data_IF_881726391110
#
_entry.id   IF_881726391110
#
_cell.length_a   1.000
_cell.length_b   1.000
_cell.length_c   1.000
_cell.angle_alpha   90.00
_cell.angle_beta   90.00
_cell.angle_gamma   90.00
#
_symmetry.space_group_name_H-M   'P 1'
#
loop_
_entity.id
_entity.type
_entity.pdbx_description
1 polymer ?
#
# COMPACT_ATOMS: atom_id res chain seq x y z
N UNK A 1 -4.67 -25.33 -5.23
CA UNK A 1 -4.49 -23.68 -5.26
C UNK A 1 -5.22 -22.69 -5.90
N UNK A 2 -5.41 -23.65 -7.26
CA UNK A 2 -6.13 -23.03 -8.57
C UNK A 2 -7.48 -23.16 -8.63
N UNK A 3 -7.83 -23.89 -7.36
CA UNK A 3 -9.41 -23.70 -7.65
C UNK A 3 -9.74 -22.39 -6.25
N UNK A 4 -9.19 -22.24 -5.06
CA UNK A 4 -8.94 -20.96 -4.63
C UNK A 4 -8.86 -20.03 -4.95
N UNK A 5 -7.84 -19.84 -5.92
CA UNK A 5 -7.23 -18.34 -6.80
C UNK A 5 -8.49 -18.42 -7.23
N UNK A 6 -9.58 -18.92 -8.59
CA UNK A 6 -10.43 -18.85 -8.95
C UNK A 6 -11.72 -18.51 -8.47
N UNK A 7 -12.37 -18.93 -6.77
CA UNK A 7 -12.90 -18.23 -6.42
C UNK A 7 -12.54 -17.42 -5.96
N UNK A 8 -11.77 -16.52 -5.30
CA UNK A 8 -11.00 -15.05 -5.05
C UNK A 8 -11.46 -14.35 -6.25
N UNK A 9 -10.95 -14.75 -7.30
CA UNK A 9 -11.12 -13.94 -8.56
C UNK A 9 -12.65 -13.65 -9.04
N UNK A 10 -13.40 -14.91 -8.98
CA UNK A 10 -14.52 -14.49 -8.88
C UNK A 10 -15.70 -13.66 -8.08
N UNK A 11 -15.16 -13.53 -6.90
CA UNK A 11 -15.41 -12.95 -5.99
C UNK A 11 -14.96 -11.00 -5.83
N UNK A 12 -13.79 -11.05 -6.63
CA UNK A 12 -13.27 -9.88 -6.69
C UNK A 12 -14.35 -9.33 -8.24
N UNK A 13 -14.82 -10.28 -9.39
CA UNK A 13 -15.50 -10.13 -10.05
C UNK A 13 -16.93 -9.25 -9.65
N UNK A 14 -17.26 -10.13 -8.15
CA UNK A 14 -18.64 -9.83 -7.99
C UNK A 14 -19.23 -8.87 -7.38
N UNK A 15 -17.72 -8.38 -6.67
CA UNK A 15 -17.83 -7.19 -5.98
C UNK A 15 -17.00 -6.03 -6.59
N UNK A 16 -17.37 -5.97 -7.93
CA UNK A 16 -16.79 -4.65 -8.54
C UNK A 16 -17.26 -3.51 -8.22
N UNK A 17 -18.70 -3.34 -7.90
CA UNK A 17 -19.12 -1.96 -7.90
C UNK A 17 -18.65 -1.14 -6.44
N UNK A 18 -18.08 -1.96 -5.42
CA UNK A 18 -17.51 -1.58 -4.28
C UNK A 18 -16.15 -0.79 -4.96
N UNK A 19 -15.61 -1.88 -5.78
CA UNK A 19 -13.92 -1.46 -6.30
C UNK A 19 -14.33 -0.16 -7.06
N UNK A 20 -15.24 0.22 -8.06
CA UNK A 20 -15.56 1.10 -8.38
C UNK A 20 -15.89 2.56 -7.35
N UNK A 21 -16.36 2.21 -6.68
CA UNK A 21 -16.80 3.04 -5.53
C UNK A 21 -15.39 3.53 -4.78
N UNK A 22 -14.74 2.75 -4.70
CA UNK A 22 -13.36 3.06 -4.09
C UNK A 22 -12.39 3.57 -5.37
N UNK A 23 -12.42 3.46 -6.22
CA UNK A 23 -11.53 4.09 -7.16
C UNK A 23 -12.34 5.76 -7.36
N UNK A 24 -13.86 6.00 -7.35
CA UNK A 24 -13.64 6.95 -7.80
C UNK A 24 -13.79 7.81 -6.19
N UNK A 25 -13.53 7.65 -5.34
CA UNK A 25 -13.30 8.12 -3.69
C UNK A 25 -11.71 8.18 -4.07
N UNK A 26 -11.22 7.75 -3.85
CA UNK A 26 -9.77 8.03 -4.34
C UNK A 26 -8.97 8.95 -5.62
N UNK A 27 -9.81 9.03 -6.70
CA UNK A 27 -9.72 9.82 -7.96
C UNK A 27 -10.17 11.44 -7.44
N UNK A 28 -11.56 11.35 -6.09
CA UNK A 28 -11.78 12.31 -6.04
C UNK A 28 -10.66 12.97 -4.69
N UNK A 29 -10.21 12.10 -4.09
CA UNK A 29 -9.15 12.71 -2.83
C UNK A 29 -8.12 13.04 -3.73
N UNK A 30 -7.26 12.76 -4.81
CA UNK A 30 -6.72 13.25 -5.36
C UNK A 30 -6.54 14.62 -6.09
N UNK A 31 -7.75 14.79 -6.76
CA UNK A 31 -8.68 15.88 -7.75
C UNK A 31 -8.37 17.00 -5.93
N UNK A 32 -8.36 16.28 -5.16
CA UNK A 32 -8.83 17.33 -4.12
C UNK A 32 -7.36 18.18 -3.38
N UNK A 33 -6.55 16.81 -3.47
CA UNK A 33 -4.89 17.28 -3.25
C UNK A 33 -4.23 17.68 -4.50
N UNK A 34 -4.90 17.98 -5.59
CA UNK A 34 -4.25 18.51 -7.04
C UNK A 34 -4.76 20.10 -6.63
N UNK A 35 -6.20 20.55 -5.89
CA UNK A 35 -6.43 21.77 -5.99
C UNK A 35 -5.76 22.72 -4.67
N UNK A 36 -5.09 21.31 -3.91
CA UNK A 36 -4.58 22.55 -2.71
C UNK A 36 -2.95 22.48 -2.85
N UNK A 37 -2.31 21.62 -4.26
CA UNK A 37 -0.98 21.81 -4.47
C UNK A 37 -0.92 23.30 -5.19
N UNK A 38 -2.03 23.92 -5.75
CA UNK A 38 -2.24 24.83 -6.58
C UNK A 38 -1.42 24.41 -7.86
N UNK A 39 -2.35 24.25 -8.91
CA UNK A 39 -2.24 23.24 -10.49
C UNK A 39 -0.66 24.17 -11.52
N UNK A 40 -0.60 25.73 -10.92
CA UNK A 40 -0.05 26.34 -11.92
C UNK A 40 1.36 26.57 -11.73
N UNK A 41 1.59 26.01 -10.20
CA UNK A 41 3.30 26.03 -9.52
C UNK A 41 4.22 24.63 -10.17
N UNK A 42 3.69 23.71 -10.87
CA UNK A 42 4.72 22.69 -10.91
C UNK A 42 4.69 22.94 -12.74
N UNK A 43 6.55 22.58 -12.79
CA UNK A 43 7.13 23.39 -14.32
C UNK A 43 7.06 21.79 -14.82
N UNK A 44 7.10 20.44 -14.35
CA UNK A 44 7.29 19.20 -14.91
C UNK A 44 5.95 18.22 -14.05
N UNK A 45 6.05 17.04 -14.84
CA UNK A 45 5.17 16.10 -13.90
C UNK A 45 5.98 15.50 -13.02
N UNK A 46 7.05 14.98 -12.87
CA UNK A 46 8.44 14.81 -11.59
C UNK A 46 8.18 15.52 -10.67
N UNK A 47 8.28 16.82 -10.51
CA UNK A 47 8.18 17.84 -9.68
C UNK A 47 6.38 17.97 -8.97
N UNK A 48 5.28 17.72 -9.81
CA UNK A 48 4.43 17.71 -9.09
C UNK A 48 4.06 16.74 -8.40
N UNK A 49 4.80 15.59 -8.76
CA UNK A 49 4.63 14.28 -8.04
C UNK A 49 5.59 14.37 -6.59
N UNK A 50 6.73 15.19 -6.66
CA UNK A 50 7.17 15.82 -5.49
C UNK A 50 6.69 16.25 -4.49
N UNK A 51 5.66 17.49 -4.97
CA UNK A 51 5.29 18.55 -4.31
C UNK A 51 3.94 17.67 -3.67
N UNK A 52 3.49 16.84 -4.64
CA UNK A 52 2.31 15.92 -3.94
C UNK A 52 2.40 15.32 -2.70
N UNK A 53 3.88 14.82 -3.24
CA UNK A 53 4.38 13.83 -1.97
C UNK A 53 4.89 14.72 -0.16
N UNK A 54 5.15 15.89 -0.63
CA UNK A 54 5.57 16.58 0.24
C UNK A 54 4.57 17.30 0.82
N UNK A 55 2.98 17.31 0.81
CA UNK A 55 2.42 17.75 1.05
C UNK A 55 0.84 17.21 1.44
N UNK A 56 0.81 15.84 0.62
CA UNK A 56 -0.29 14.94 1.17
C UNK A 56 0.29 13.62 1.31
N UNK A 57 1.26 13.46 2.03
CA UNK A 57 1.85 11.98 2.12
C UNK A 57 1.21 10.90 2.36
N UNK A 58 0.39 11.33 3.73
CA UNK A 58 -0.79 10.89 4.53
C UNK A 58 -1.95 10.31 3.49
N UNK A 59 -2.43 10.99 2.76
CA UNK A 59 -2.71 10.77 1.44
C UNK A 59 -2.89 9.91 0.70
N UNK A 60 -1.70 10.03 0.42
CA UNK A 60 -0.49 8.65 -0.63
C UNK A 60 -0.67 7.57 0.00
N UNK A 61 -0.12 7.24 1.51
CA UNK A 61 -0.39 6.17 2.42
C UNK A 61 -1.46 5.70 2.22
N UNK A 62 -2.70 5.89 2.71
CA UNK A 62 -3.59 5.80 2.76
C UNK A 62 -4.81 4.86 1.82
N UNK A 63 -4.21 5.88 0.75
CA UNK A 63 -4.98 4.89 -0.78
C UNK A 63 -5.31 3.84 -1.10
N UNK A 64 -4.17 2.82 -1.29
CA UNK A 64 -4.04 1.64 -0.86
C UNK A 64 -4.52 0.65 0.19
N UNK A 65 -4.90 1.59 1.35
CA UNK A 65 -5.08 1.09 2.28
C UNK A 65 -7.09 1.29 2.32
N UNK A 66 -7.52 2.09 1.60
CA UNK A 66 -8.72 2.31 1.58
C UNK A 66 -9.12 1.28 -0.38
N UNK A 67 -8.78 1.02 -0.42
CA UNK A 67 -9.06 -0.04 -1.90
C UNK A 67 -8.98 -1.46 -0.79
N UNK A 68 -7.41 -1.50 -0.06
CA UNK A 68 -7.94 -2.77 0.79
C UNK A 68 -8.90 -2.91 1.45
N UNK A 69 -9.69 -2.10 2.58
CA UNK A 69 -10.38 -1.88 3.38
C UNK A 69 -11.86 -2.26 2.38
N UNK A 70 -12.20 -1.74 1.17
CA UNK A 70 -13.33 -1.89 0.50
C UNK A 70 -13.56 -3.28 -0.02
N UNK A 71 -12.09 -3.78 -0.81
CA UNK A 71 -12.33 -5.62 -1.12
C UNK A 71 -12.95 -5.97 0.69
N UNK A 72 -12.02 -6.41 1.32
CA UNK A 72 -11.88 -6.93 2.70
C UNK A 72 -13.52 -6.75 3.70
N UNK A 73 -13.81 -5.77 3.65
CA UNK A 73 -15.34 -5.58 4.04
C UNK A 73 -16.65 -6.24 2.89
N UNK A 74 -16.47 -6.36 2.04
CA UNK A 74 -17.15 -7.04 1.21
C UNK A 74 -17.70 -8.47 1.72
N UNK A 75 -16.02 -8.99 2.47
CA UNK A 75 -15.34 -10.58 2.54
C UNK A 75 -16.62 -10.68 3.92
N UNK A 76 -17.46 -10.88 4.05
CA UNK A 76 -18.38 -11.19 5.58
C UNK A 76 -17.60 -12.42 5.81
N UNK A 77 -17.23 -12.23 7.25
CA UNK A 77 -16.43 -13.49 8.50
C UNK A 77 -16.74 -14.82 7.56
N UNK A 78 -17.94 -15.40 7.59
CA UNK A 78 -18.79 -16.35 7.33
C UNK A 78 -18.20 -17.27 6.32
N UNK A 79 -17.72 -16.44 4.93
CA UNK A 79 -16.62 -16.99 3.84
C UNK A 79 -15.69 -18.26 4.21
N UNK A 80 -14.97 -17.40 5.35
CA UNK A 80 -13.65 -17.88 5.65
C UNK A 80 -13.81 -19.00 6.34
N UNK A 81 -14.94 -18.77 7.11
CA UNK A 81 -15.07 -20.65 7.95
C UNK A 81 -15.79 -21.39 6.82
N UNK A 82 -16.25 -21.12 5.82
CA UNK A 82 -16.85 -22.28 5.00
C UNK A 82 -15.59 -22.85 4.37
N UNK A 83 -14.51 -21.98 4.09
CA UNK A 83 -13.04 -22.33 3.24
C UNK A 83 -12.83 -23.49 4.30
N UNK A 84 -12.03 -22.88 5.77
CA UNK A 84 -11.47 -23.91 6.33
C UNK A 84 -12.73 -25.02 6.91
N UNK A 85 -14.04 -24.95 6.88
CA UNK A 85 -14.96 -26.31 7.01
C UNK A 85 -14.86 -27.21 6.11
N UNK A 86 -14.55 -26.73 4.12
CA UNK A 86 -14.04 -27.28 3.30
C UNK A 86 -13.07 -27.94 3.35
N UNK A 87 -12.04 -28.21 4.49
CA UNK A 87 -10.67 -28.46 4.47
C UNK A 87 -9.84 -27.99 3.58
N UNK A 88 -9.79 -27.24 3.71
CA UNK A 88 -8.65 -26.29 2.90
C UNK A 88 -7.73 -25.66 4.50
N UNK A 89 -6.26 -25.76 3.98
CA UNK A 89 -5.36 -25.01 4.89
C UNK A 89 -5.05 -23.77 5.08
N UNK A 90 -5.39 -23.34 5.87
CA UNK A 90 -5.13 -21.97 6.37
C UNK A 90 -3.51 -21.10 5.64
N UNK A 91 -2.77 -21.89 5.49
CA UNK A 91 -1.25 -21.31 4.98
C UNK A 91 -2.11 -21.06 3.27
N UNK A 92 -2.68 -21.60 2.67
CA UNK A 92 -3.02 -22.08 0.98
C UNK A 92 -4.05 -20.68 1.32
N UNK A 93 -5.11 -20.50 1.71
CA UNK A 93 -6.31 -19.48 1.75
C UNK A 93 -5.13 -18.31 1.76
N UNK A 94 -4.84 -17.86 3.22
CA UNK A 94 -3.45 -16.76 2.83
C UNK A 94 -3.06 -16.69 1.71
N UNK A 95 -2.36 -17.19 1.12
CA UNK A 95 -1.37 -17.32 -0.18
C UNK A 95 -2.34 -16.81 -0.93
N UNK A 96 -3.61 -17.77 -1.58
CA UNK A 96 -4.37 -17.75 -2.38
C UNK A 96 -4.82 -15.86 -2.77
N UNK A 97 -5.66 -15.55 -1.18
CA UNK A 97 -5.31 -13.90 -1.46
C UNK A 97 -4.50 -12.99 -1.75
N UNK A 98 -3.07 -13.36 -1.29
CA UNK A 98 -2.06 -13.00 -1.78
C UNK A 98 -1.46 -12.58 -3.08
N UNK A 99 -1.61 -13.57 -3.67
CA UNK A 99 -1.38 -14.10 -5.13
C UNK A 99 -2.65 -13.23 -6.13
N UNK A 100 -4.26 -13.39 -5.25
CA UNK A 100 -4.96 -12.70 -6.54
C UNK A 100 -5.49 -11.69 -6.33
N UNK A 101 -5.21 -11.09 -4.90
CA UNK A 101 -5.66 -9.93 -4.68
C UNK A 101 -4.87 -8.77 -4.50
N UNK A 102 -4.23 -8.91 -3.92
CA UNK A 102 -2.80 -8.09 -3.71
C UNK A 102 -2.47 -7.53 -5.10
N UNK A 103 -1.90 -8.25 -6.18
CA UNK A 103 -1.64 -7.96 -7.21
C UNK A 103 -2.77 -7.08 -7.97
N UNK A 104 -3.43 -7.45 -8.26
CA UNK A 104 -4.62 -6.69 -8.78
C UNK A 104 -4.89 -5.26 -8.20
N UNK A 105 -5.02 -5.49 -7.06
CA UNK A 105 -5.33 -3.91 -6.02
C UNK A 105 -4.04 -2.89 -6.16
N UNK A 106 -2.80 -3.85 -6.39
CA UNK A 106 -1.43 -3.23 -6.53
C UNK A 106 -2.06 -2.16 -7.91
N UNK A 107 -2.38 -2.97 -9.00
CA UNK A 107 -2.37 -2.32 -10.48
C UNK A 107 -2.91 -0.99 -10.29
N UNK A 108 -4.30 -0.91 -9.73
CA UNK A 108 -5.10 -0.06 -9.27
C UNK A 108 -4.37 1.25 -8.66
N UNK A 109 -3.83 0.78 -7.53
CA UNK A 109 -3.13 2.02 -6.18
C UNK A 109 -1.99 2.44 -6.87
N UNK A 110 -1.28 1.88 -7.49
CA UNK A 110 0.13 2.24 -8.58
C UNK A 110 -0.59 3.56 -9.72
N UNK A 111 -1.78 2.94 -10.08
CA UNK A 111 -2.04 3.87 -11.30
C UNK A 111 -2.40 5.42 -10.89
N UNK A 112 -3.31 5.09 -9.59
CA UNK A 112 -3.76 6.51 -8.72
C UNK A 112 -2.23 7.24 -8.33
N UNK A 113 -1.68 6.71 -7.95
CA UNK A 113 -0.44 7.02 -6.84
C UNK A 113 0.29 7.69 -7.99
N UNK A 114 0.69 7.33 -9.32
CA UNK A 114 1.45 7.76 -10.43
C UNK A 114 0.55 9.01 -11.25
N UNK A 115 -0.52 8.73 -11.25
CA UNK A 115 -1.62 10.11 -12.09
C UNK A 115 -0.67 11.41 -11.45
N UNK A 116 -0.31 11.98 -10.77
CA UNK A 116 0.26 13.37 -10.84
C UNK A 116 1.42 13.46 -11.73
N UNK A 117 2.15 12.39 -12.09
CA UNK A 117 3.33 12.17 -12.91
C UNK A 117 2.37 12.23 -14.34
N UNK A 118 1.38 11.08 -14.61
CA UNK A 118 1.12 11.27 -15.79
C UNK A 118 0.56 12.63 -16.12
N UNK A 119 -0.56 12.98 -15.63
CA UNK A 119 -1.33 14.14 -15.65
C UNK A 119 -0.50 15.72 -15.90
N UNK A 120 0.28 15.87 -15.11
CA UNK A 120 1.38 17.05 -15.26
C UNK A 120 2.27 17.05 -16.91
N UNK A 121 2.62 15.71 -16.41
CA UNK A 121 3.45 15.32 -17.82
C UNK A 121 3.05 15.56 -18.73
N UNK A 122 1.91 15.27 -19.26
CA UNK A 122 0.98 15.43 -20.18
C UNK A 122 0.95 16.66 -20.85
N UNK A 123 0.59 17.64 -19.42
CA UNK A 123 0.14 19.21 -19.62
C UNK A 123 1.72 20.06 -19.63
N UNK A 124 2.35 19.82 -19.00
CA UNK A 124 3.80 20.58 -18.77
C UNK A 124 4.74 19.94 -19.50
N UNK A 125 5.04 18.63 -19.39
CA UNK A 125 6.04 17.78 -20.11
C UNK A 125 6.76 17.04 -18.58
N UNK A 126 7.14 16.05 -18.83
CA UNK A 126 7.38 14.48 -17.73
C UNK A 126 8.61 15.34 -16.95
N UNK A 127 9.48 16.48 -17.02
CA UNK A 127 10.69 16.81 -17.28
C UNK A 127 11.72 15.98 -16.59
N UNK A 128 12.77 15.51 -15.64
CA UNK A 128 13.79 14.69 -15.74
C UNK A 128 13.83 13.02 -15.49
N UNK A 129 13.47 12.57 -16.54
CA UNK A 129 13.05 10.88 -16.45
C UNK A 129 13.76 10.05 -16.41
N UNK A 130 15.44 10.47 -15.74
CA UNK A 130 16.62 9.67 -15.39
C UNK A 130 15.89 8.66 -14.20
N UNK A 131 15.69 8.87 -13.92
CA UNK A 131 15.07 7.87 -12.53
C UNK A 131 13.37 7.68 -12.52
N UNK A 132 12.63 7.65 -13.77
CA UNK A 132 10.95 7.51 -13.22
C UNK A 132 10.45 6.32 -13.42
N UNK A 133 11.51 5.40 -13.85
CA UNK A 133 11.66 3.40 -13.41
C UNK A 133 11.75 3.62 -12.05
N UNK A 134 12.83 3.74 -11.33
CA UNK A 134 13.13 3.69 -10.21
C UNK A 134 11.64 4.45 -9.31
N UNK A 135 11.20 5.24 -9.52
CA UNK A 135 10.05 6.35 -8.58
C UNK A 135 9.05 5.42 -8.94
N UNK A 136 8.73 5.01 -10.12
CA UNK A 136 7.54 3.78 -9.92
C UNK A 136 7.65 2.68 -9.55
N UNK A 137 8.97 2.21 -9.54
CA UNK A 137 9.45 0.74 -9.12
C UNK A 137 9.14 1.13 -7.34
N UNK A 138 9.89 1.81 -6.48
CA UNK A 138 9.89 2.12 -5.22
C UNK A 138 8.22 2.37 -4.98
N UNK A 139 7.14 3.33 -5.14
CA UNK A 139 5.70 3.38 -5.24
C UNK A 139 4.99 2.03 -5.65
N UNK A 140 5.69 0.90 -6.97
CA UNK A 140 4.72 -0.29 -6.42
C UNK A 140 5.16 -1.12 -5.42
N UNK A 141 6.64 -0.88 -5.29
CA UNK A 141 7.16 -2.06 -3.77
C UNK A 141 5.97 -1.38 -2.82
N UNK A 142 5.85 -0.43 -2.41
CA UNK A 142 5.01 0.39 -0.90
C UNK A 142 3.90 -0.05 -1.36
N UNK A 143 2.98 0.27 -2.25
CA UNK A 143 1.59 -0.47 -2.99
C UNK A 143 1.01 -2.09 -2.65
N UNK A 144 2.66 -3.14 -2.87
CA UNK A 144 2.20 -4.19 -2.32
C UNK A 144 2.64 -4.39 -1.02
N UNK A 145 3.36 -3.79 -0.25
CA UNK A 145 3.97 -3.81 0.96
C UNK A 145 2.51 -3.67 1.68
N UNK A 146 2.04 -2.46 1.72
CA UNK A 146 0.65 -1.72 2.32
C UNK A 146 -0.74 -3.04 2.05
N UNK A 147 -0.48 -3.38 1.28
CA UNK A 147 -1.64 -4.17 0.34
C UNK A 147 -1.50 -5.33 1.24
N UNK A 148 -0.45 -5.84 0.70
CA UNK A 148 -0.28 -7.12 1.52
C UNK A 148 -0.26 -7.21 2.93
N UNK A 149 0.08 -6.47 3.78
CA UNK A 149 -0.27 -6.02 4.97
C UNK A 149 -1.73 -5.90 5.28
N UNK A 150 -2.16 -5.26 4.66
CA UNK A 150 -3.48 -4.73 4.99
C UNK A 150 -4.70 -5.94 4.94
N UNK A 151 -4.14 -6.97 3.59
CA UNK A 151 -5.22 -7.94 3.10
C UNK A 151 -5.08 -8.76 4.60
N UNK A 152 -3.74 -9.13 4.88
CA UNK A 152 -3.21 -10.06 6.06
C UNK A 152 -4.11 -9.63 7.07
N UNK A 153 -3.51 -8.34 7.72
CA UNK A 153 -4.42 -7.82 9.43
C UNK A 153 -6.21 -8.07 9.33
N UNK A 154 -6.36 -7.32 7.96
CA UNK A 154 -8.00 -7.37 7.78
C UNK A 154 -8.45 -8.68 7.99
N UNK A 155 -7.71 -9.78 7.30
CA UNK A 155 -8.66 -11.03 7.49
C UNK A 155 -8.37 -12.09 8.86
N UNK A 156 -7.31 -11.64 9.27
CA UNK A 156 -6.90 -11.91 10.61
C UNK A 156 -8.35 -11.65 11.85
N UNK A 157 -8.28 -9.96 11.35
CA UNK A 157 -9.53 -9.57 12.20
C UNK A 157 -10.22 -9.51 11.77
N UNK A 158 -11.87 -9.48 12.48
CA UNK A 158 -13.23 -9.26 11.67
C UNK A 158 -13.00 -7.55 11.22
N UNK A 159 -13.11 -7.73 9.80
CA UNK A 159 -13.48 -6.56 9.09
C UNK A 159 -13.20 -5.07 9.80
N UNK A 160 -13.90 -4.87 10.87
CA UNK A 160 -13.91 -3.11 11.24
C UNK A 160 -13.03 -3.47 12.17
N UNK A 161 -12.84 -4.33 12.96
CA UNK A 161 -11.45 -4.27 13.99
C UNK A 161 -10.11 -4.42 13.37
N UNK A 162 -10.23 -5.07 12.26
CA UNK A 162 -8.83 -5.35 10.98
C UNK A 162 -8.77 -3.95 10.76
N UNK A 163 -9.32 -3.24 10.25
CA UNK A 163 -9.29 -1.74 9.33
C UNK A 163 -8.95 -0.90 10.83
N UNK A 164 -9.62 -1.04 11.96
CA UNK A 164 -8.99 0.06 13.06
C UNK A 164 -7.26 -0.69 13.34
N UNK A 165 -6.97 -2.04 13.21
CA UNK A 165 -5.65 -2.07 13.34
C UNK A 165 -4.77 -1.81 12.85
N UNK A 166 -5.05 -2.01 11.19
CA UNK A 166 -4.20 -1.12 10.35
C UNK A 166 -3.96 0.07 10.40
N UNK A 167 -5.04 0.94 10.69
CA UNK A 167 -4.90 2.07 10.62
C UNK A 167 -4.14 2.86 11.80
N UNK A 168 -4.38 2.05 13.02
CA UNK A 168 -3.26 1.86 14.26
C UNK A 168 -1.89 1.83 13.61
N UNK A 169 -1.56 0.86 12.83
CA UNK A 169 -0.37 0.46 12.89
C UNK A 169 0.19 1.58 11.94
N UNK A 170 -0.12 1.94 10.89
CA UNK A 170 0.20 3.13 10.00
C UNK A 170 0.57 4.12 10.70
N UNK A 171 -0.46 4.68 11.21
CA UNK A 171 -0.56 5.87 12.22
C UNK A 171 1.25 5.77 13.50
N UNK A 172 0.85 4.67 14.04
CA UNK A 172 2.21 4.43 15.32
C UNK A 172 3.35 4.38 14.82
N UNK A 173 3.46 2.83 13.65
CA UNK A 173 4.83 2.96 13.07
C UNK A 173 5.60 4.04 12.06
N UNK A 174 4.34 5.03 11.64
CA UNK A 174 5.03 5.94 10.34
C UNK A 174 5.10 6.68 11.87
N UNK A 175 4.40 7.99 12.50
CA UNK A 175 4.77 8.99 13.51
C UNK A 175 5.69 8.66 14.39
N UNK A 176 5.07 7.54 15.14
CA UNK A 176 6.61 7.52 16.08
C UNK A 176 7.94 6.60 15.70
N UNK A 177 7.80 6.02 14.45
CA UNK A 177 8.88 5.59 13.91
C UNK A 177 10.40 6.62 12.94
N UNK A 178 9.04 7.86 12.74
CA UNK A 178 9.92 8.93 11.92
C UNK A 178 10.13 9.75 13.07
N UNK A 179 9.82 10.27 14.18
CA UNK A 179 10.20 10.71 15.44
C UNK A 179 11.60 9.99 16.24
N UNK A 180 10.91 8.63 16.21
CA UNK A 180 12.33 7.56 16.37
C UNK A 180 13.65 7.67 15.63
N UNK A 181 13.76 8.11 14.60
CA UNK A 181 14.59 7.66 13.80
C UNK A 181 15.15 9.66 13.90
N UNK A 182 14.34 10.72 13.81
CA UNK A 182 15.33 11.96 13.70
C UNK A 182 15.31 12.24 15.51
N UNK A 183 15.06 11.52 16.09
CA UNK A 183 15.79 11.71 17.56
C UNK A 183 17.17 10.93 18.02
N UNK A 184 17.24 9.60 17.35
CA UNK A 184 18.44 9.40 17.42
C UNK A 184 19.15 9.63 16.69
N UNK A 185 19.29 10.58 15.23
CA UNK A 185 20.44 10.38 14.26
C UNK A 185 20.75 11.71 14.66
N UNK A 186 20.21 12.83 14.87
CA UNK A 186 20.72 14.21 15.33
C UNK A 186 21.08 14.93 13.73
N UNK A 187 20.63 14.40 13.08
CA UNK A 187 20.87 14.73 11.54
C UNK A 187 22.08 13.97 10.83
N UNK A 188 22.36 13.12 11.35
CA UNK A 188 23.09 12.07 10.74
C UNK A 188 22.67 12.11 9.17
N UNK A 189 23.26 11.85 8.11
CA UNK A 189 23.01 11.65 6.87
C UNK A 189 22.84 10.07 6.48
N UNK A 190 23.80 9.32 6.95
CA UNK A 190 23.91 8.07 6.59
C UNK A 190 22.28 7.04 7.25
N UNK A 191 21.78 7.58 8.55
CA UNK A 191 20.82 7.18 9.10
C UNK A 191 19.12 7.20 8.71
N UNK A 192 19.49 8.88 8.09
CA UNK A 192 18.41 9.46 7.28
C UNK A 192 17.92 8.35 6.42
N UNK A 193 18.70 7.12 5.90
CA UNK A 193 18.31 6.05 4.62
C UNK A 193 17.38 5.13 5.66
N UNK A 194 17.76 5.02 6.99
CA UNK A 194 16.93 3.97 7.92
C UNK A 194 15.08 4.78 7.75
N UNK A 195 15.19 5.42 7.45
CA UNK A 195 13.28 6.15 7.32
C UNK A 195 12.70 5.87 6.09
N UNK A 196 13.57 5.32 5.06
CA UNK A 196 13.02 4.72 4.05
C UNK A 196 13.04 2.96 4.35
N UNK A 197 13.10 2.58 5.59
CA UNK A 197 11.89 1.35 5.94
C UNK A 197 11.08 1.80 6.31
N UNK A 198 10.65 2.60 6.50
CA UNK A 198 9.35 2.95 6.68
C UNK A 198 8.49 3.53 5.51
N UNK A 199 6.82 3.54 5.49
CA UNK A 199 6.06 3.31 4.06
C UNK A 199 6.28 4.79 3.49
N UNK A 200 5.81 6.02 4.86
CA UNK A 200 6.02 7.58 4.22
C UNK A 200 7.41 7.78 3.96
N UNK A 201 8.51 7.06 4.53
CA UNK A 201 9.72 7.74 4.54
C UNK A 201 10.31 6.97 2.91
N UNK A 202 9.51 5.93 2.47
CA UNK A 202 10.10 5.57 0.92
C UNK A 202 9.38 6.11 0.53
N UNK A 203 8.04 6.78 0.10
CA UNK A 203 7.16 7.59 -0.71
C UNK A 203 8.05 8.88 -0.51
N UNK A 204 8.32 9.50 0.23
CA UNK A 204 9.37 10.90 0.22
C UNK A 204 10.70 10.83 -0.64
N UNK A 205 11.30 9.20 -0.31
CA UNK A 205 12.96 8.65 -1.50
C UNK A 205 12.52 8.95 -2.76
N UNK A 206 10.81 8.15 -3.55
CA UNK A 206 10.33 8.39 -4.42
C UNK A 206 9.79 9.92 -4.98
N UNK A 207 10.11 10.74 -4.28
CA UNK A 207 10.22 12.15 -4.78
C UNK A 207 11.21 12.83 -4.54
N UNK A 208 12.41 12.21 -4.50
CA UNK A 208 13.49 12.96 -4.64
C UNK A 208 14.15 13.47 -5.94
N UNK A 209 15.09 13.97 -5.84
CA UNK A 209 15.79 14.58 -7.21
C UNK A 209 16.75 13.41 -7.98
N UNK A 210 17.23 13.02 -7.05
CA UNK A 210 18.34 11.13 -7.11
C UNK A 210 18.06 10.57 -6.28
N UNK A 211 17.96 9.12 -7.09
CA UNK A 211 17.53 7.86 -6.42
C UNK A 211 18.58 6.99 -6.64
N UNK A 212 18.94 6.53 -5.51
CA UNK A 212 20.15 5.49 -5.86
C UNK A 212 19.19 3.95 -5.55
N UNK A 213 20.28 3.00 -6.51
CA UNK A 213 19.68 1.69 -6.71
C UNK A 213 19.54 0.88 -5.12
N UNK A 214 20.21 1.38 -4.28
CA UNK A 214 20.42 0.68 -2.96
C UNK A 214 19.01 1.48 -2.23
N UNK A 215 18.59 2.60 -2.37
CA UNK A 215 17.72 2.85 -1.79
C UNK A 215 16.15 2.06 -1.94
N UNK A 216 15.97 1.75 -2.93
CA UNK A 216 15.13 0.72 -3.96
C UNK A 216 15.16 -0.77 -3.11
N UNK A 217 16.50 -0.51 -2.81
CA UNK A 217 16.22 -2.18 -2.29
C UNK A 217 16.23 -2.03 -0.81
N UNK A 218 16.59 -1.04 0.28
CA UNK A 218 15.95 -0.81 1.68
C UNK A 218 14.78 -1.18 1.36
N UNK A 219 13.47 -0.21 0.84
CA UNK A 219 12.56 -0.08 0.60
C UNK A 219 11.92 -2.08 0.78
N UNK A 220 12.44 -2.74 -0.43
CA UNK A 220 12.11 -3.92 -1.08
C UNK A 220 12.16 -4.90 0.35
N UNK A 221 13.58 -4.48 0.81
CA UNK A 221 13.68 -5.76 2.01
C UNK A 221 12.54 -5.34 3.49
N UNK A 222 12.64 -3.95 3.61
CA UNK A 222 11.58 -3.52 4.40
C UNK A 222 10.23 -4.02 4.82
N UNK A 223 9.62 -3.88 2.83
CA UNK A 223 8.78 -4.42 2.70
C UNK A 223 8.42 -6.07 2.85
N UNK A 224 9.41 -6.52 2.40
CA UNK A 224 9.50 -7.91 2.74
C UNK A 224 9.44 -8.92 4.03
N UNK A 225 10.51 -8.32 4.61
CA UNK A 225 10.22 -8.69 5.97
C UNK A 225 8.74 -8.31 6.53
N UNK A 226 8.15 -6.99 6.75
CA UNK A 226 7.21 -6.91 7.05
C UNK A 226 6.02 -7.61 6.83
N UNK A 227 5.86 -8.23 5.57
CA UNK A 227 4.46 -9.07 4.71
C UNK A 227 4.87 -10.27 5.79
N UNK A 228 6.34 -11.12 5.32
CA UNK A 228 6.58 -12.14 6.61
C UNK A 228 6.15 -12.09 7.49
N UNK A 229 6.14 -11.08 8.57
CA UNK A 229 5.70 -10.84 9.54
C UNK A 229 4.37 -10.89 9.84
N UNK A 230 3.69 -10.45 9.12
CA UNK A 230 2.43 -10.71 9.07
C UNK A 230 1.75 -11.82 9.10
N UNK A 231 2.31 -12.20 7.90
CA UNK A 231 1.48 -13.49 7.30
C UNK A 231 2.02 -14.61 8.62
N UNK A 232 2.99 -14.69 9.58
CA UNK A 232 3.65 -15.40 10.45
C UNK A 232 2.57 -14.89 11.87
N UNK A 233 2.22 -14.26 11.80
CA UNK A 233 0.93 -12.88 12.86
C UNK A 233 -0.17 -13.65 12.52
N UNK A 234 -0.60 -13.17 11.57
CA UNK A 234 -2.11 -14.15 10.58
C UNK A 234 -2.17 -15.79 11.21
N UNK A 235 -1.45 -16.04 9.94
CA UNK A 235 -1.11 -17.74 10.27
C UNK A 235 -1.07 -18.16 11.75
N UNK A 236 -0.66 -17.68 12.64
CA UNK A 236 -0.60 -18.40 14.23
C UNK A 236 -1.86 -17.95 14.93
N UNK A 237 -2.38 -16.75 14.33
CA UNK A 237 -3.90 -16.45 15.10
C UNK A 237 -4.98 -17.08 14.32
N UNK A 238 -4.65 -17.36 13.28
CA UNK A 238 -6.09 -18.64 12.56
C UNK A 238 -5.79 -19.65 13.14
N UNK A 239 -4.66 -20.60 13.20
CA UNK A 239 -4.41 -21.79 14.10
C UNK A 239 -5.11 -22.11 15.09
N UNK A 240 -4.19 -20.56 16.02
CA UNK A 240 -5.38 -20.73 17.56
C UNK A 240 -6.48 -20.59 17.37
N UNK A 241 -7.02 -19.49 16.80
CA UNK A 241 -8.35 -19.73 16.84
C UNK A 241 -9.34 -20.97 16.25
N UNK A 242 -9.34 -21.53 15.24
CA UNK A 242 -9.95 -22.58 14.59
C UNK A 242 -9.40 -24.50 15.10
N UNK A 243 -8.72 -24.73 15.80
CA UNK A 243 -8.05 -25.68 15.80
C UNK A 243 -7.68 -25.73 17.37
N UNK A 244 -7.85 -24.98 18.09
CA UNK A 244 -8.01 -24.90 19.85
C UNK A 244 -9.23 -24.59 20.29
#
# INVERSE_FOLDING_TARGET
MNRLMRAEWYRVRKTYHLSVWAVALCVFMIYLGYMDVGFDSASSGVEAFGMFLEKDLLLMTYLPLIIAGMYVTSYENKVLCYEVMAGNRTSRLLLSKLFTVVPLMSIISIALMISPILYFGAKNGYGDTKYLALRILIVAVICIRVLSCSVLIMTTFKSAVGMFVVFLRFLILEAFGSLMIDTVTEGDVSVSKVTYCLVGGGLTCSGLPDIAFQDVIICVVAGVVEILIWYVLSYNSYEKKWFN
#
